data_IF_075471701129
#
_entry.id   IF_075471701129
#
_cell.length_a   1.000
_cell.length_b   1.000
_cell.length_c   1.000
_cell.angle_alpha   90.00
_cell.angle_beta   90.00
_cell.angle_gamma   90.00
#
_symmetry.space_group_name_H-M   'P 1'
#
loop_
_entity.id
_entity.type
_entity.pdbx_description
1 polymer ?
#
# COMPACT_ATOMS: atom_id res chain seq x y z
N UNK A 1 -8.43 7.38 10.05
CA UNK A 1 -7.37 6.00 9.82
C UNK A 1 -6.11 6.10 9.96
N UNK A 2 -5.84 5.34 11.33
CA UNK A 2 -4.55 4.76 11.93
C UNK A 2 -3.78 4.44 11.23
N UNK A 3 -2.58 4.57 11.11
CA UNK A 3 -1.89 3.68 10.43
C UNK A 3 -1.61 2.28 10.81
N UNK A 4 -2.33 2.07 12.33
CA UNK A 4 -2.40 0.48 12.61
C UNK A 4 -3.60 -0.32 11.80
N UNK A 5 -4.09 0.24 11.92
CA UNK A 5 -5.81 -0.17 10.79
C UNK A 5 -5.59 -0.56 9.42
N UNK A 6 -4.55 0.40 9.29
CA UNK A 6 -4.31 0.04 7.70
C UNK A 6 -3.15 -1.33 7.39
N UNK A 7 -2.38 -1.61 8.39
CA UNK A 7 -1.56 -2.83 8.67
C UNK A 7 -2.79 -3.73 8.83
N UNK A 8 -3.45 -4.09 9.51
CA UNK A 8 -4.76 -4.99 9.75
C UNK A 8 -4.86 -5.17 8.77
N UNK A 9 -5.41 -4.14 7.99
CA UNK A 9 -6.73 -3.96 6.64
C UNK A 9 -5.40 -5.19 5.68
N UNK A 10 -4.13 -4.77 5.40
CA UNK A 10 -3.35 -5.43 4.51
C UNK A 10 -3.30 -6.78 4.79
N UNK A 11 -3.34 -7.18 6.03
CA UNK A 11 -3.01 -8.48 6.66
C UNK A 11 -4.10 -9.29 6.40
N UNK A 12 -5.08 -8.51 6.19
CA UNK A 12 -6.56 -9.41 6.50
C UNK A 12 -6.84 -9.39 4.83
N UNK A 13 -6.08 -8.62 4.35
CA UNK A 13 -6.55 -8.33 2.59
C UNK A 13 -7.38 -7.98 2.27
N UNK A 14 -8.13 -7.04 3.32
CA UNK A 14 -9.07 -5.88 2.89
C UNK A 14 -8.29 -4.48 2.62
N UNK A 15 -7.86 -4.98 1.83
CA UNK A 15 -6.68 -3.62 1.62
C UNK A 15 -7.07 -2.90 0.23
N UNK A 16 -7.92 -1.55 0.16
CA UNK A 16 -8.38 -1.17 -1.37
C UNK A 16 -7.69 -0.24 -1.41
N UNK A 17 -6.47 -0.26 -2.49
CA UNK A 17 -6.30 0.76 -3.31
C UNK A 17 -7.54 2.14 -4.15
N UNK A 18 -7.04 3.38 -4.06
CA UNK A 18 -8.37 4.25 -4.76
C UNK A 18 -7.84 4.16 -6.18
N UNK A 19 -8.09 4.74 -6.99
CA UNK A 19 -8.06 4.37 -8.43
C UNK A 19 -6.96 5.36 -8.92
N UNK A 20 -7.02 6.18 -8.03
CA UNK A 20 -5.84 7.58 -8.19
C UNK A 20 -4.03 6.37 -7.95
N UNK A 21 -4.59 6.29 -6.77
CA UNK A 21 -3.30 5.30 -6.52
C UNK A 21 -2.86 3.39 -6.84
N UNK A 22 -4.10 3.54 -7.47
CA UNK A 22 -3.50 2.57 -8.45
C UNK A 22 -2.84 2.91 -10.07
N UNK A 23 -3.39 4.20 -10.49
CA UNK A 23 -2.81 5.17 -11.64
C UNK A 23 -1.17 5.49 -11.32
N UNK A 24 -0.65 5.81 -10.00
CA UNK A 24 0.31 6.17 -9.67
C UNK A 24 1.54 4.68 -9.58
N UNK A 25 0.86 3.74 -8.92
CA UNK A 25 1.82 2.72 -8.64
C UNK A 25 1.99 1.90 -9.92
N UNK A 26 0.82 2.12 -11.07
CA UNK A 26 1.59 1.46 -12.51
C UNK A 26 2.13 2.51 -13.34
N UNK A 27 2.30 3.79 -12.80
CA UNK A 27 3.37 4.24 -13.62
C UNK A 27 4.80 4.82 -13.17
N UNK A 28 4.83 4.30 -11.88
CA UNK A 28 6.30 4.15 -11.36
C UNK A 28 6.45 2.44 -10.96
N UNK A 29 5.56 1.56 -11.78
CA UNK A 29 5.88 0.04 -11.75
C UNK A 29 5.86 -0.65 -10.46
N UNK A 30 5.80 0.52 -9.45
CA UNK A 30 5.48 -0.35 -8.41
C UNK A 30 4.35 -1.80 -7.87
N UNK A 31 4.32 -2.98 -7.24
CA UNK A 31 3.56 -3.56 -7.11
C UNK A 31 2.58 -3.55 -5.86
N UNK A 32 1.61 -3.96 -5.53
CA UNK A 32 0.66 -3.84 -4.77
C UNK A 32 1.48 -4.81 -3.26
N UNK A 33 2.10 -5.56 -3.70
CA UNK A 33 3.07 -5.99 -2.81
C UNK A 33 3.86 -5.16 -2.25
N UNK A 34 4.84 -4.65 -3.14
CA UNK A 34 5.85 -3.41 -2.28
C UNK A 34 5.38 -2.47 -1.61
N UNK A 35 4.05 -2.10 -2.05
CA UNK A 35 3.49 -0.88 -1.13
C UNK A 35 3.09 -1.55 0.11
N UNK A 36 2.93 -2.79 0.35
CA UNK A 36 2.06 -3.46 1.63
C UNK A 36 3.51 -3.56 2.10
N UNK A 37 4.83 -3.81 2.08
CA UNK A 37 6.11 -3.93 2.55
C UNK A 37 6.25 -2.57 2.57
N UNK A 38 6.00 -1.73 2.32
CA UNK A 38 6.70 -0.30 2.62
C UNK A 38 5.56 0.11 3.47
N UNK A 39 4.49 -0.03 3.92
CA UNK A 39 3.55 0.76 5.01
C UNK A 39 3.93 -0.52 5.72
N UNK A 40 3.92 -2.07 5.99
CA UNK A 40 4.42 -2.33 7.38
C UNK A 40 5.64 -2.31 7.42
N UNK A 41 6.69 -2.09 6.78
CA UNK A 41 8.09 -1.84 7.11
C UNK A 41 8.31 -0.36 7.80
N UNK A 42 7.28 0.60 7.21
CA UNK A 42 7.87 2.41 7.18
C UNK A 42 8.71 2.45 5.81
N UNK A 43 9.18 2.24 5.24
CA UNK A 43 9.56 2.61 4.35
C UNK A 43 9.15 3.61 3.06
N UNK A 44 9.75 4.52 2.70
CA UNK A 44 9.27 5.72 1.55
C UNK A 44 10.00 4.45 0.42
N UNK A 45 8.96 4.21 -0.22
CA UNK A 45 9.55 3.90 -2.05
C UNK A 45 9.91 5.32 -2.49
N UNK A 46 10.54 5.25 -3.14
CA UNK A 46 11.49 6.32 -4.09
C UNK A 46 11.32 5.92 -5.74
#
# INVERSE_FOLDING_TARGET
MEMAEIKIKIQANKYEISLHGEKERYAEDITIKDLERAILNGEILE
#
